data_IF_910226455862
#
_entry.id   IF_910226455862
#
_cell.length_a   1.000
_cell.length_b   1.000
_cell.length_c   1.000
_cell.angle_alpha   90.00
_cell.angle_beta   90.00
_cell.angle_gamma   90.00
#
_symmetry.space_group_name_H-M   'P 1'
#
loop_
_entity.id
_entity.type
_entity.pdbx_description
1 polymer ?
#
# COMPACT_ATOMS: atom_id res chain seq x y z
N UNK A 1 5.07 -19.26 -11.87
CA UNK A 1 4.37 -17.80 -12.77
C UNK A 1 3.10 -18.32 -13.47
N UNK A 2 3.53 -19.15 -14.40
CA UNK A 2 2.61 -19.89 -15.31
C UNK A 2 0.95 -20.51 -15.09
N UNK A 3 1.36 -20.69 -14.11
CA UNK A 3 -0.38 -21.69 -13.29
C UNK A 3 -1.28 -20.10 -12.91
N UNK A 4 -0.36 -18.95 -12.29
CA UNK A 4 -0.93 -17.82 -11.72
C UNK A 4 -1.58 -16.83 -12.81
N UNK A 5 -0.82 -17.30 -13.65
CA UNK A 5 -1.58 -16.86 -14.93
C UNK A 5 -3.13 -17.07 -16.00
N UNK A 6 -2.99 -18.50 -16.10
CA UNK A 6 -4.23 -19.32 -16.07
C UNK A 6 -5.47 -18.96 -15.01
N UNK A 7 -5.21 -18.86 -13.81
CA UNK A 7 -5.86 -18.53 -12.62
C UNK A 7 -7.17 -17.18 -12.61
N UNK A 8 -5.71 -15.98 -13.47
CA UNK A 8 -6.20 -15.23 -13.77
C UNK A 8 -6.96 -14.82 -15.35
N UNK A 9 -7.05 -15.59 -16.41
CA UNK A 9 -7.52 -15.60 -17.08
C UNK A 9 -9.42 -15.55 -17.12
N UNK A 10 -9.58 -16.43 -15.62
CA UNK A 10 -11.07 -16.28 -15.37
C UNK A 10 -12.02 -15.18 -14.89
N UNK A 11 -11.02 -14.29 -14.22
CA UNK A 11 -11.25 -12.90 -13.81
C UNK A 11 -11.99 -11.88 -14.73
N UNK A 12 -12.57 -12.53 -15.65
CA UNK A 12 -13.70 -11.64 -16.62
C UNK A 12 -15.05 -11.19 -15.85
N UNK A 13 -15.38 -11.98 -15.06
CA UNK A 13 -16.52 -11.65 -14.09
C UNK A 13 -16.22 -10.72 -13.10
N UNK A 14 -14.84 -10.36 -12.28
CA UNK A 14 -14.45 -9.50 -11.28
C UNK A 14 -14.09 -8.50 -11.96
N UNK A 15 -13.94 -8.18 -13.36
CA UNK A 15 -12.99 -6.91 -13.76
C UNK A 15 -14.02 -5.53 -13.26
N UNK A 16 -15.13 -5.41 -12.95
CA UNK A 16 -15.56 -4.08 -12.19
C UNK A 16 -15.12 -4.15 -10.44
N UNK A 17 -15.32 -5.39 -9.95
CA UNK A 17 -14.16 -5.35 -8.70
C UNK A 17 -13.00 -5.04 -8.77
N UNK A 18 -12.25 -5.48 -9.33
CA UNK A 18 -11.07 -4.99 -9.64
C UNK A 18 -10.56 -4.01 -9.89
N UNK A 19 -11.20 -3.20 -10.87
CA UNK A 19 -11.12 -1.87 -10.98
C UNK A 19 -11.46 -0.72 -10.14
N UNK A 20 -12.53 -1.41 -8.98
CA UNK A 20 -12.88 -0.52 -7.72
C UNK A 20 -12.23 -0.86 -7.16
N UNK A 21 -11.68 -1.90 -6.86
CA UNK A 21 -10.01 -2.13 -5.72
C UNK A 21 -8.64 -1.44 -5.92
N UNK A 22 -8.07 -0.96 -7.25
CA UNK A 22 -7.42 -0.35 -7.88
C UNK A 22 -7.32 1.25 -7.66
N UNK A 23 -9.07 1.90 -7.95
CA UNK A 23 -9.05 2.90 -7.56
C UNK A 23 -9.48 3.49 -6.07
N UNK A 24 -9.99 2.23 -5.27
CA UNK A 24 -9.52 2.71 -3.97
C UNK A 24 -7.81 2.83 -3.36
N UNK A 25 -7.40 1.52 -4.12
CA UNK A 25 -5.86 1.99 -3.58
C UNK A 25 -5.30 2.78 -4.09
N UNK A 26 -5.67 3.75 -5.61
CA UNK A 26 -5.26 4.76 -5.78
C UNK A 26 -5.34 5.92 -4.93
N UNK A 27 -6.80 6.21 -4.01
CA UNK A 27 -7.46 7.00 -3.26
C UNK A 27 -6.66 6.29 -2.24
N UNK A 28 -5.81 5.48 -1.80
CA UNK A 28 -5.54 5.51 -0.26
C UNK A 28 -4.00 5.74 -0.32
N UNK A 29 -3.37 5.80 -1.26
CA UNK A 29 -2.23 6.15 -2.02
C UNK A 29 -1.97 7.69 -1.82
N UNK A 30 -3.14 8.91 -2.25
CA UNK A 30 -3.03 9.82 -2.62
C UNK A 30 -3.55 10.08 -1.05
N UNK A 31 -4.60 10.13 -0.50
CA UNK A 31 -4.84 10.33 1.16
C UNK A 31 -3.49 10.02 1.92
N UNK A 32 -2.86 8.75 1.95
CA UNK A 32 -2.01 8.22 2.49
C UNK A 32 -0.42 9.66 2.49
N UNK A 33 -0.27 10.37 0.95
CA UNK A 33 0.88 10.91 1.19
C UNK A 33 0.37 12.60 1.31
N UNK A 34 -1.14 12.74 1.37
CA UNK A 34 -1.32 13.56 1.86
C UNK A 34 -1.68 14.27 3.17
N UNK A 35 -1.81 13.08 4.06
CA UNK A 35 -2.40 13.30 5.16
C UNK A 35 -0.56 13.41 5.84
N UNK A 36 0.33 12.33 5.21
CA UNK A 36 1.75 12.14 5.99
C UNK A 36 2.56 14.25 5.32
N UNK A 37 1.95 14.58 4.78
CA UNK A 37 2.26 16.25 3.95
C UNK A 37 1.78 17.17 5.22
N UNK A 38 0.35 17.08 5.52
CA UNK A 38 -0.30 17.96 6.26
C UNK A 38 0.07 17.41 7.64
N UNK A 39 1.32 16.82 8.45
CA UNK A 39 1.98 17.31 9.35
C UNK A 39 2.82 18.56 9.19
N UNK A 40 3.49 18.51 8.11
CA UNK A 40 4.52 19.99 7.93
C UNK A 40 4.10 21.06 8.11
N UNK A 41 2.92 21.43 7.87
CA UNK A 41 2.65 22.41 8.28
C UNK A 41 2.09 22.54 9.76
N UNK A 42 1.55 21.57 10.48
CA UNK A 42 1.71 21.67 11.84
C UNK A 42 2.84 22.08 12.53
N UNK A 43 3.43 20.96 12.34
CA UNK A 43 4.75 21.17 12.86
C UNK A 43 5.68 22.62 12.78
N UNK A 44 5.23 23.17 11.70
CA UNK A 44 5.99 24.68 11.33
C UNK A 44 5.24 26.05 12.05
N UNK A 45 4.13 25.43 12.24
CA UNK A 45 3.34 26.26 13.05
C UNK A 45 3.53 25.77 14.76
N UNK A 46 3.58 24.60 15.51
CA UNK A 46 4.52 24.66 16.58
C UNK A 46 5.43 25.19 17.11
N UNK A 47 6.79 24.44 16.22
CA UNK A 47 8.14 25.16 16.42
C UNK A 47 7.68 26.94 16.05
N UNK A 48 7.60 27.53 15.50
CA UNK A 48 7.29 28.59 14.91
C UNK A 48 8.79 29.17 14.09
N UNK A 49 8.54 27.85 13.08
CA UNK A 49 9.65 28.25 11.52
C UNK A 49 8.69 28.80 10.75
N UNK A 50 7.07 28.84 10.71
CA UNK A 50 6.91 29.41 9.72
C UNK A 50 7.62 30.96 9.13
N UNK A 51 7.85 31.25 8.07
CA UNK A 51 7.81 32.24 7.50
C UNK A 51 6.81 33.40 7.60
N UNK A 52 6.80 34.28 8.02
CA UNK A 52 5.86 35.39 7.80
C UNK A 52 5.87 36.25 6.44
N UNK A 53 4.75 36.04 5.58
CA UNK A 53 5.12 36.57 4.51
C UNK A 53 3.58 37.02 4.11
N UNK A 54 4.13 38.33 3.99
CA UNK A 54 2.58 39.65 4.12
C UNK A 54 2.61 39.69 2.51
N UNK A 55 2.98 39.80 1.53
CA UNK A 55 3.14 39.84 0.29
C UNK A 55 2.54 38.39 -0.93
N UNK A 56 1.31 38.65 -1.34
CA UNK A 56 0.81 37.49 -2.34
C UNK A 56 1.81 37.53 -3.22
N UNK A 57 2.17 35.74 -3.07
CA UNK A 57 3.02 35.40 -4.40
C UNK A 57 2.33 35.10 -5.43
N UNK A 58 2.86 35.80 -6.82
CA UNK A 58 2.23 35.82 -8.07
C UNK A 58 2.58 34.61 -9.08
N UNK A 59 1.77 34.20 -9.68
CA UNK A 59 2.03 32.93 -10.29
C UNK A 59 3.19 33.71 -11.92
N UNK A 60 2.74 34.29 -12.18
CA UNK A 60 3.32 34.86 -13.50
C UNK A 60 4.27 36.17 -13.26
N UNK A 61 5.61 35.87 -13.16
CA UNK A 61 6.54 36.83 -12.44
C UNK A 61 7.65 37.69 -13.89
N UNK A 62 7.63 38.13 -13.99
CA UNK A 62 8.29 38.95 -15.52
C UNK A 62 7.76 38.24 -16.97
N UNK A 63 6.52 38.15 -16.78
CA UNK A 63 5.80 37.42 -18.14
C UNK A 63 6.16 35.89 -18.23
N UNK A 64 6.62 35.31 -16.95
CA UNK A 64 6.95 33.62 -17.24
C UNK A 64 6.60 32.66 -15.85
N UNK A 65 5.40 31.79 -16.30
CA UNK A 65 5.04 31.21 -15.56
C UNK A 65 5.99 30.61 -14.45
N UNK A 66 5.60 30.50 -13.28
CA UNK A 66 6.78 29.78 -12.24
C UNK A 66 7.60 28.59 -12.64
N UNK A 67 6.54 28.02 -13.30
CA UNK A 67 6.49 26.55 -14.18
C UNK A 67 7.67 26.66 -15.09
N UNK A 68 7.64 27.62 -15.66
CA UNK A 68 8.62 27.68 -16.96
C UNK A 68 10.50 28.55 -16.55
N UNK A 69 10.14 29.22 -15.35
CA UNK A 69 11.47 29.65 -14.68
C UNK A 69 12.21 28.46 -13.84
N UNK A 70 11.14 28.28 -12.46
CA UNK A 70 11.68 27.07 -12.23
C UNK A 70 11.24 25.33 -12.45
N UNK A 71 10.22 24.86 -13.10
CA UNK A 71 9.74 23.94 -13.32
C UNK A 71 9.25 22.91 -11.92
N UNK A 72 9.05 21.81 -11.66
CA UNK A 72 8.35 21.51 -10.54
C UNK A 72 9.29 22.25 -9.15
N UNK A 73 10.29 22.41 -9.30
CA UNK A 73 10.85 23.30 -7.89
C UNK A 73 10.32 24.24 -7.67
N UNK A 74 9.58 25.48 -8.63
CA UNK A 74 9.14 26.33 -8.70
C UNK A 74 7.71 26.21 -8.11
N UNK A 75 7.21 25.32 -8.77
CA UNK A 75 5.94 25.13 -8.23
C UNK A 75 5.28 24.60 -7.03
N UNK A 76 6.78 23.98 -6.07
CA UNK A 76 6.36 23.80 -5.14
C UNK A 76 6.67 25.16 -4.19
N UNK A 77 7.91 25.92 -4.40
CA UNK A 77 8.11 26.96 -3.86
C UNK A 77 7.20 27.97 -3.40
N UNK A 78 5.95 28.21 -4.78
CA UNK A 78 5.13 29.08 -4.91
C UNK A 78 4.29 28.47 -4.16
N UNK A 79 3.56 27.37 -4.41
CA UNK A 79 2.76 26.59 -2.95
C UNK A 79 3.28 26.92 -1.98
N UNK A 80 4.24 26.59 -1.50
CA UNK A 80 5.06 26.70 0.03
C UNK A 80 4.66 28.01 0.57
N UNK A 81 4.93 29.61 0.09
CA UNK A 81 4.97 30.53 0.13
C UNK A 81 3.54 31.34 -0.28
N UNK A 82 3.08 30.36 -1.04
CA UNK A 82 1.25 30.81 -0.93
C UNK A 82 0.47 30.45 0.25
N UNK A 83 0.74 29.25 0.69
CA UNK A 83 0.64 28.83 2.08
C UNK A 83 0.99 29.88 3.48
N UNK A 84 2.32 29.89 3.42
CA UNK A 84 2.41 30.90 4.40
C UNK A 84 1.87 32.29 4.25
N UNK A 85 2.02 32.86 3.17
CA UNK A 85 0.90 33.79 3.03
C UNK A 85 -0.57 33.95 3.69
N UNK A 86 -1.08 33.03 3.26
CA UNK A 86 -2.51 32.77 3.84
C UNK A 86 -2.10 32.24 5.29
N UNK A 87 -1.55 31.79 5.95
CA UNK A 87 -1.27 31.38 6.69
C UNK A 87 -0.91 32.35 7.85
N UNK A 88 -0.06 33.26 7.73
CA UNK A 88 0.07 34.34 8.05
C UNK A 88 -1.17 35.50 8.29
N UNK A 89 -1.73 35.80 6.95
CA UNK A 89 -3.05 36.42 7.01
C UNK A 89 -3.94 35.96 8.37
N UNK A 90 -3.90 34.75 8.57
CA UNK A 90 -4.99 34.31 9.05
C UNK A 90 -4.60 34.39 10.54
N UNK A 91 -3.42 33.56 10.76
CA UNK A 91 -2.72 34.11 12.41
C UNK A 91 -3.40 35.69 12.64
N UNK A 92 -2.67 36.77 11.89
CA UNK A 92 -2.85 38.14 12.22
C UNK A 92 -4.52 38.74 12.73
N UNK A 93 -5.19 38.17 11.85
CA UNK A 93 -6.58 38.28 11.94
C UNK A 93 -7.33 37.19 12.81
N UNK A 94 -7.29 35.78 13.07
CA UNK A 94 -7.66 34.60 14.01
C UNK A 94 -7.37 34.49 15.24
N UNK A 95 -5.72 34.62 15.26
CA UNK A 95 -4.84 34.04 16.38
C UNK A 95 -4.35 32.36 15.82
N UNK A 96 -3.30 32.27 16.30
CA UNK A 96 -2.67 31.30 16.25
C UNK A 96 -3.68 29.87 16.36
N UNK A 97 -3.92 29.80 17.31
CA UNK A 97 -4.98 28.36 17.84
C UNK A 97 -6.13 28.26 16.76
N UNK A 98 -6.24 29.53 16.20
CA UNK A 98 -7.81 28.97 15.06
C UNK A 98 -6.96 28.58 13.98
N UNK A 99 -5.86 28.91 13.28
CA UNK A 99 -5.24 28.26 12.20
C UNK A 99 -4.62 27.19 12.53
N UNK A 100 -4.49 26.88 13.93
CA UNK A 100 -3.63 25.33 14.31
C UNK A 100 -4.83 24.40 13.80
N UNK A 101 -6.42 24.60 14.58
CA UNK A 101 -7.15 23.95 14.81
C UNK A 101 -7.88 23.20 13.33
N UNK A 102 -7.80 24.15 12.74
CA UNK A 102 -8.39 24.43 11.16
C UNK A 102 -7.20 23.44 9.78
N UNK A 103 -5.82 23.26 10.27
CA UNK A 103 -5.09 22.41 9.45
C UNK A 103 -4.67 21.56 10.48
N UNK A 104 -4.89 21.02 11.95
CA UNK A 104 -4.97 19.79 12.21
C UNK A 104 -6.81 19.07 11.74
N UNK A 105 -7.58 19.55 11.49
CA UNK A 105 -8.09 19.31 11.43
C UNK A 105 -8.47 18.60 9.92
N UNK A 106 -7.97 19.51 8.49
CA UNK A 106 -7.63 18.90 7.85
C UNK A 106 -7.12 17.55 7.70
N UNK A 107 -6.16 18.07 8.10
CA UNK A 107 -4.89 16.73 8.33
C UNK A 107 -5.96 15.44 8.42
N UNK A 108 -6.48 15.77 9.87
CA UNK A 108 -7.66 14.96 10.65
C UNK A 108 -8.84 14.21 9.54
N UNK A 109 -9.18 14.76 8.74
CA UNK A 109 -10.24 15.18 7.54
C UNK A 109 -9.07 13.69 6.51
N UNK A 110 -8.22 13.97 6.36
CA UNK A 110 -7.38 13.40 5.02
C UNK A 110 -6.89 11.57 5.28
N UNK A 111 -6.78 12.18 7.04
CA UNK A 111 -6.62 10.62 7.76
C UNK A 111 -7.37 9.39 7.83
N UNK A 112 -9.04 9.91 7.45
CA UNK A 112 -10.18 9.59 7.76
C UNK A 112 -10.77 9.19 6.69
N UNK A 113 -10.29 9.91 5.60
CA UNK A 113 -10.68 9.87 4.24
C UNK A 113 -9.88 8.71 3.80
N UNK A 114 -8.32 8.55 4.21
CA UNK A 114 -7.47 7.45 4.30
C UNK A 114 -7.74 5.98 4.39
N UNK A 115 -8.58 6.01 5.37
CA UNK A 115 -9.10 4.81 6.66
C UNK A 115 -10.19 4.27 6.14
N UNK A 116 -11.10 5.07 4.97
CA UNK A 116 -11.88 4.93 5.03
C UNK A 116 -11.76 4.21 3.49
N UNK A 117 -10.90 5.16 2.16
CA UNK A 117 -10.56 4.36 1.13
C UNK A 117 -9.84 2.87 1.48
N UNK A 118 -9.07 2.55 2.23
CA UNK A 118 -8.86 1.47 2.65
C UNK A 118 -9.67 0.46 2.66
N UNK A 119 -10.60 0.76 3.91
CA UNK A 119 -11.73 -0.25 4.11
C UNK A 119 -12.49 -0.65 2.82
N UNK A 120 -12.75 -0.17 1.94
CA UNK A 120 -13.57 -0.14 0.84
C UNK A 120 -12.78 -0.98 -0.58
N UNK A 121 -11.37 -0.51 -0.39
CA UNK A 121 -10.28 -1.17 -0.90
C UNK A 121 -10.59 -2.92 -0.70
N UNK A 122 -10.18 -3.01 0.68
CA UNK A 122 -10.07 -4.16 1.36
C UNK A 122 -11.59 -5.50 1.08
N UNK A 123 -12.42 -4.01 1.21
CA UNK A 123 -13.58 -5.17 0.61
C UNK A 123 -14.16 -5.27 -0.11
N UNK A 124 -13.96 -4.83 -0.96
CA UNK A 124 -14.05 -4.78 -2.31
C UNK A 124 -12.88 -6.22 -2.99
N UNK A 125 -12.36 -6.41 -2.35
CA UNK A 125 -10.79 -7.39 -2.26
C UNK A 125 -11.55 -8.67 -1.90
N UNK A 126 -11.50 -8.31 -0.80
CA UNK A 126 -12.73 -9.38 0.17
C UNK A 126 -13.45 -10.32 -0.76
N UNK A 127 -14.77 -9.69 -1.66
CA UNK A 127 -15.74 -9.88 -2.19
C UNK A 127 -14.71 -10.49 -3.56
N UNK A 128 -13.82 -10.62 -4.20
CA UNK A 128 -13.07 -11.15 -5.17
C UNK A 128 -12.80 -12.40 -4.59
N UNK A 129 -12.32 -12.63 -3.56
CA UNK A 129 -11.49 -13.50 -2.38
C UNK A 129 -12.70 -14.83 -2.06
N UNK A 130 -13.99 -14.49 -1.75
CA UNK A 130 -15.12 -15.26 -1.39
C UNK A 130 -15.14 -15.75 -2.58
N UNK A 131 -15.40 -15.21 -3.65
CA UNK A 131 -15.65 -15.62 -4.95
C UNK A 131 -14.66 -16.69 -5.90
N UNK A 132 -13.22 -16.39 -5.44
CA UNK A 132 -12.41 -17.45 -6.30
C UNK A 132 -12.61 -18.80 -5.40
N UNK A 133 -12.70 -18.61 -3.83
CA UNK A 133 -12.93 -19.76 -3.30
C UNK A 133 -13.76 -20.46 -3.97
N UNK A 134 -15.59 -20.01 -3.56
CA UNK A 134 -16.83 -20.62 -3.85
C UNK A 134 -16.63 -21.39 -5.44
N UNK A 135 -16.08 -20.67 -6.44
CA UNK A 135 -15.26 -21.38 -8.03
C UNK A 135 -14.46 -22.64 -7.33
N UNK A 136 -13.80 -22.71 -6.95
CA UNK A 136 -12.62 -23.36 -6.45
C UNK A 136 -13.37 -24.26 -5.80
N UNK A 137 -14.09 -24.12 -4.55
CA UNK A 137 -15.01 -25.50 -4.45
C UNK A 137 -15.79 -26.37 -5.00
N UNK A 138 -16.39 -25.43 -5.86
CA UNK A 138 -17.37 -26.02 -7.28
C UNK A 138 -16.81 -26.77 -7.84
N UNK A 139 -15.63 -25.75 -8.51
CA UNK A 139 -14.63 -27.76 -9.26
C UNK A 139 -14.18 -28.50 -8.89
N UNK A 140 -13.57 -28.54 -7.76
CA UNK A 140 -13.65 -29.85 -7.18
C UNK A 140 -14.27 -30.65 -6.59
N UNK A 141 -15.94 -29.94 -6.49
CA UNK A 141 -16.88 -30.56 -5.94
C UNK A 141 -17.07 -31.52 -7.60
N UNK A 142 -18.04 -30.70 -8.40
CA UNK A 142 -18.02 -31.28 -9.75
C UNK A 142 -16.85 -32.18 -10.30
N UNK A 143 -16.05 -32.17 -10.12
CA UNK A 143 -14.48 -33.15 -10.47
C UNK A 143 -14.84 -33.85 -9.37
N UNK A 144 -15.35 -34.54 -8.04
CA UNK A 144 -15.50 -35.54 -7.58
C UNK A 144 -16.63 -35.88 -7.49
N UNK A 145 -17.51 -35.94 -8.03
CA UNK A 145 -19.43 -35.88 -9.18
C UNK A 145 -18.91 -36.80 -9.97
N UNK A 146 -18.39 -36.45 -11.04
CA UNK A 146 -17.82 -37.26 -11.78
C UNK A 146 -16.32 -38.42 -11.73
N UNK A 147 -16.23 -39.01 -10.63
CA UNK A 147 -15.46 -40.01 -10.34
C UNK A 147 -16.41 -41.08 -10.17
N UNK A 148 -15.43 -42.13 -10.67
CA UNK A 148 -16.23 -43.64 -10.32
C UNK A 148 -16.26 -43.91 -9.04
N UNK A 149 -17.07 -44.82 -8.71
CA UNK A 149 -17.12 -45.26 -7.10
C UNK A 149 -16.21 -46.30 -6.98
N UNK A 150 -15.80 -47.07 -7.48
CA UNK A 150 -14.34 -47.60 -7.16
C UNK A 150 -12.95 -46.65 -6.21
N UNK A 151 -13.02 -45.30 -6.79
CA UNK A 151 -12.64 -44.72 -6.50
C UNK A 151 -12.42 -44.25 -4.71
N UNK A 152 -13.92 -44.21 -4.20
CA UNK A 152 -14.02 -43.91 -3.16
C UNK A 152 -13.81 -45.34 -1.83
N UNK A 153 -12.65 -45.20 -1.58
CA UNK A 153 -12.18 -45.85 -0.42
C UNK A 153 -12.38 -45.05 0.97
N UNK A 154 -12.07 -45.82 2.11
CA UNK A 154 -12.15 -44.96 3.25
C UNK A 154 -10.95 -44.11 3.53
N UNK A 155 -9.54 -44.50 2.70
CA UNK A 155 -8.75 -43.84 3.09
C UNK A 155 -8.11 -42.85 2.16
N UNK A 156 -9.02 -42.96 1.17
CA UNK A 156 -9.21 -41.70 0.19
C UNK A 156 -10.05 -40.75 0.75
N UNK A 157 -11.54 -41.41 1.17
CA UNK A 157 -12.62 -40.19 1.90
C UNK A 157 -11.79 -39.20 2.55
N UNK A 158 -11.02 -39.52 3.35
CA UNK A 158 -9.95 -38.38 4.67
C UNK A 158 -9.10 -37.41 3.69
N UNK A 159 -8.69 -37.91 2.39
CA UNK A 159 -7.47 -37.66 1.76
C UNK A 159 -8.65 -36.08 0.85
N UNK A 160 -9.43 -36.86 -0.12
CA UNK A 160 -10.22 -35.69 -0.55
C UNK A 160 -10.81 -34.67 0.63
N UNK A 161 -11.31 -34.74 1.82
CA UNK A 161 -12.20 -33.76 2.62
C UNK A 161 -10.98 -33.12 3.21
N UNK A 162 -9.55 -33.53 3.13
CA UNK A 162 -8.48 -32.59 3.48
C UNK A 162 -7.70 -31.38 2.11
N UNK A 163 -8.15 -32.33 1.26
CA UNK A 163 -8.00 -31.64 -0.24
C UNK A 163 -8.39 -30.30 -0.42
N UNK A 164 -10.27 -30.82 0.03
CA UNK A 164 -11.10 -29.60 -0.27
C UNK A 164 -10.99 -28.46 0.76
N UNK A 165 -11.07 -29.45 2.08
CA UNK A 165 -10.89 -27.80 3.55
C UNK A 165 -9.33 -27.35 2.91
N UNK A 166 -8.49 -28.05 3.92
CA UNK A 166 -7.02 -27.12 3.98
C UNK A 166 -6.25 -26.69 2.25
N UNK A 167 -6.45 -27.35 1.48
CA UNK A 167 -5.74 -27.28 0.52
C UNK A 167 -5.86 -25.91 -0.32
N UNK A 168 -7.47 -25.46 -0.44
CA UNK A 168 -8.49 -24.60 -0.80
C UNK A 168 -7.97 -23.77 -0.21
N UNK A 169 -8.31 -23.79 1.13
CA UNK A 169 -8.04 -22.61 1.86
C UNK A 169 -6.40 -22.09 1.75
N UNK A 170 -5.54 -22.85 1.58
CA UNK A 170 -3.92 -22.40 1.32
C UNK A 170 -4.07 -21.89 -0.35
N UNK A 171 -4.73 -22.37 -0.81
CA UNK A 171 -4.24 -21.62 -2.51
C UNK A 171 -5.21 -20.25 -2.58
N UNK A 172 -6.28 -20.07 -1.74
CA UNK A 172 -7.17 -19.38 -1.30
C UNK A 172 -6.06 -17.89 -0.81
N UNK A 173 -5.53 -18.72 0.51
CA UNK A 173 -4.52 -17.31 0.99
C UNK A 173 -3.78 -16.75 0.49
N UNK A 174 -2.73 -18.37 -0.26
CA UNK A 174 -1.96 -17.38 -1.70
C UNK A 174 -2.17 -16.65 -2.41
N UNK A 175 -3.33 -16.79 -3.35
CA UNK A 175 -4.05 -16.02 -4.26
C UNK A 175 -4.81 -14.33 -3.72
N UNK A 176 -5.46 -14.23 -2.43
CA UNK A 176 -5.58 -13.33 -2.13
C UNK A 176 -4.17 -12.46 -1.63
N UNK A 177 -2.95 -12.81 -1.01
CA UNK A 177 -1.87 -12.23 -0.29
C UNK A 177 -1.34 -11.58 -1.84
N UNK A 178 -1.61 -12.56 -2.41
CA UNK A 178 -0.50 -11.91 -3.81
C UNK A 178 -1.50 -10.56 -4.91
N UNK A 179 -2.81 -10.85 -4.76
CA UNK A 179 -3.47 -9.93 -5.32
C UNK A 179 -3.24 -8.46 -4.06
N UNK A 180 -3.17 -8.69 -3.10
CA UNK A 180 -3.49 -7.29 -2.29
C UNK A 180 -2.34 -6.99 -2.35
N UNK A 181 -0.89 -7.59 -2.30
CA UNK A 181 0.51 -6.79 -2.55
C UNK A 181 0.95 -6.50 -3.80
N UNK A 182 0.42 -7.23 -4.85
CA UNK A 182 0.49 -6.94 -6.13
C UNK A 182 -0.18 -5.42 -6.85
N UNK A 183 -1.31 -5.26 -6.17
CA UNK A 183 -1.72 -3.85 -6.81
C UNK A 183 -1.29 -2.86 -5.49
N UNK A 184 -0.92 -2.97 -4.35
CA UNK A 184 -1.62 -2.24 -3.19
C UNK A 184 0.41 -1.26 -2.97
N UNK A 185 1.32 -2.44 -3.33
CA UNK A 185 2.37 -1.92 -2.93
C UNK A 185 3.18 -1.51 -3.70
N UNK A 186 3.05 -1.91 -5.25
CA UNK A 186 3.57 -1.20 -6.15
C UNK A 186 3.23 0.42 -6.36
N UNK A 187 1.77 0.68 -6.03
CA UNK A 187 1.19 2.12 -6.18
C UNK A 187 1.53 2.87 -5.07
N UNK A 188 1.95 2.27 -3.59
CA UNK A 188 2.27 3.10 -2.59
C UNK A 188 4.26 2.94 -2.52
N UNK A 189 4.77 2.16 -3.47
CA UNK A 189 6.41 2.82 -4.10
C UNK A 189 6.26 3.73 -4.53
N UNK A 190 5.75 3.70 -5.67
CA UNK A 190 5.72 4.98 -7.13
C UNK A 190 5.01 6.06 -6.51
N UNK A 191 3.54 5.96 -5.51
CA UNK A 191 3.52 7.28 -4.90
C UNK A 191 4.83 7.85 -4.32
N UNK A 192 5.06 7.34 -3.24
CA UNK A 192 6.57 7.61 -2.51
C UNK A 192 7.71 8.31 -3.03
N UNK A 193 8.02 7.57 -4.27
CA UNK A 193 9.32 7.87 -5.16
C UNK A 193 9.04 8.93 -5.75
N UNK A 194 8.41 9.05 -6.29
CA UNK A 194 7.25 10.38 -6.84
C UNK A 194 7.58 11.76 -5.86
N UNK A 195 6.98 11.03 -4.74
CA UNK A 195 7.10 12.44 -3.78
C UNK A 195 7.80 13.05 -3.16
N UNK A 196 9.37 11.84 -3.26
CA UNK A 196 10.81 12.25 -2.48
C UNK A 196 11.18 12.84 -3.97
N UNK A 197 11.18 12.52 -5.32
CA UNK A 197 11.76 13.50 -5.85
C UNK A 197 11.47 14.77 -5.80
N UNK A 198 10.06 15.15 -5.76
CA UNK A 198 9.32 16.42 -5.50
C UNK A 198 10.10 17.56 -4.37
N UNK A 199 10.19 16.69 -3.29
CA UNK A 199 10.85 17.20 -1.98
C UNK A 199 12.23 17.50 -2.11
N UNK A 200 12.99 16.38 -2.25
CA UNK A 200 14.42 16.74 -2.49
C UNK A 200 15.14 15.53 -3.62
N UNK A 201 15.70 15.60 -4.66
CA UNK A 201 15.94 14.89 -5.46
C UNK A 201 17.36 14.62 -5.12
N UNK A 202 18.08 14.98 -4.23
CA UNK A 202 19.49 14.68 -3.68
C UNK A 202 19.20 13.75 -2.86
N UNK A 203 18.51 13.73 -1.77
CA UNK A 203 18.03 13.28 -1.06
C UNK A 203 17.47 11.46 -1.55
N UNK A 204 16.72 11.52 -2.34
CA UNK A 204 16.11 10.83 -2.88
C UNK A 204 17.18 9.76 -3.96
N UNK A 205 17.82 10.59 -4.97
CA UNK A 205 19.33 9.81 -5.36
C UNK A 205 20.06 9.03 -3.96
N UNK A 206 20.34 9.40 -3.03
CA UNK A 206 21.03 8.57 -1.54
C UNK A 206 20.26 7.72 -1.47
N UNK A 207 18.93 7.76 -1.31
CA UNK A 207 17.77 6.22 -1.04
C UNK A 207 18.39 5.64 -1.54
N UNK A 208 17.73 5.65 -3.08
CA UNK A 208 18.22 4.29 -4.12
C UNK A 208 19.44 4.09 -4.22
N UNK A 209 20.95 4.79 -4.01
CA UNK A 209 21.84 3.79 -4.03
C UNK A 209 21.73 3.32 -2.77
N UNK A 210 21.24 3.60 -1.10
CA UNK A 210 20.90 2.79 -0.33
C UNK A 210 20.28 1.54 -0.14
N UNK A 211 19.10 1.16 -0.80
CA UNK A 211 18.00 0.23 -1.15
C UNK A 211 19.40 -1.09 -1.37
N UNK A 212 19.65 -1.27 -2.44
CA UNK A 212 20.96 -2.12 -2.75
C UNK A 212 21.76 -3.03 -1.79
N UNK A 213 22.08 -1.42 -1.12
CA UNK A 213 23.16 -1.82 -0.37
C UNK A 213 22.46 -2.72 1.29
N UNK A 214 21.26 -2.37 1.84
CA UNK A 214 20.59 -3.00 2.54
C UNK A 214 19.60 -4.13 2.18
N UNK A 215 19.66 -4.41 1.25
CA UNK A 215 18.97 -5.75 0.50
C UNK A 215 20.23 -6.56 0.47
N UNK A 216 21.56 -6.24 0.27
CA UNK A 216 22.47 -7.07 0.14
C UNK A 216 22.86 -7.41 1.20
N UNK A 217 22.67 -6.65 2.32
CA UNK A 217 22.80 -6.82 3.53
C UNK A 217 22.21 -7.45 4.27
N UNK A 218 20.83 -7.56 4.18
CA UNK A 218 19.71 -8.48 4.63
C UNK A 218 19.69 -9.99 3.91
N UNK A 219 20.24 -9.85 2.95
CA UNK A 219 20.40 -11.48 2.01
C UNK A 219 21.51 -11.90 2.80
N UNK A 220 22.77 -11.56 2.81
CA UNK A 220 23.94 -11.91 3.33
C UNK A 220 24.02 -12.81 4.88
N UNK A 221 22.47 -11.45 5.71
CA UNK A 221 22.38 -12.41 7.44
C UNK A 221 21.46 -13.38 7.22
N UNK A 222 20.52 -13.08 6.01
CA UNK A 222 19.23 -14.10 5.98
C UNK A 222 20.08 -15.38 5.69
N UNK A 223 20.93 -15.39 4.80
CA UNK A 223 21.75 -17.06 3.93
C UNK A 223 22.58 -17.03 5.56
N UNK A 224 23.13 -16.22 6.44
CA UNK A 224 23.79 -16.97 7.23
C UNK A 224 22.85 -17.39 8.49
N UNK A 225 21.45 -17.26 8.79
CA UNK A 225 20.54 -17.58 9.82
C UNK A 225 19.78 -18.83 9.56
N UNK A 226 19.90 -19.17 7.65
CA UNK A 226 19.04 -20.48 7.45
C UNK A 226 19.83 -21.83 8.30
N UNK A 227 20.95 -21.85 7.98
CA UNK A 227 21.62 -23.29 8.51
C UNK A 227 21.40 -23.59 10.20
N UNK A 228 21.90 -22.62 10.94
CA UNK A 228 21.15 -22.51 11.87
C UNK A 228 19.54 -22.96 12.45
N UNK A 229 18.42 -22.27 11.59
CA UNK A 229 17.26 -22.26 11.83
C UNK A 229 16.86 -23.73 11.15
N UNK A 230 17.03 -24.14 10.37
CA UNK A 230 17.35 -25.55 9.94
C UNK A 230 17.76 -26.69 10.82
N UNK A 231 19.18 -26.49 11.37
CA UNK A 231 19.35 -27.61 12.32
C UNK A 231 18.91 -27.32 13.80
N UNK A 232 18.10 -26.23 14.45
CA UNK A 232 16.93 -25.92 15.23
C UNK A 232 15.60 -27.00 14.88
N UNK A 233 14.81 -26.56 13.81
CA UNK A 233 13.81 -27.29 13.27
C UNK A 233 13.98 -28.87 13.14
N UNK A 234 15.22 -29.45 12.81
CA UNK A 234 15.33 -30.60 13.03
C UNK A 234 15.01 -31.32 14.32
N UNK A 235 15.80 -30.93 15.36
CA UNK A 235 16.29 -30.74 16.55
C UNK A 235 14.84 -30.74 17.63
N UNK A 236 13.88 -30.24 16.69
CA UNK A 236 12.48 -29.47 17.24
C UNK A 236 11.59 -30.89 16.85
N UNK A 237 11.99 -31.48 15.75
CA UNK A 237 11.06 -32.21 14.78
C UNK A 237 11.64 -33.74 15.93
N UNK A 238 12.55 -33.94 16.31
CA UNK A 238 13.84 -35.47 16.91
C UNK A 238 12.96 -35.18 18.28
N UNK A 239 12.90 -34.01 19.27
CA UNK A 239 12.03 -34.07 19.95
C UNK A 239 10.44 -34.27 19.82
N UNK A 240 9.72 -33.62 19.47
CA UNK A 240 8.36 -34.13 19.22
C UNK A 240 8.27 -35.63 18.67
N UNK A 241 9.32 -36.41 17.83
CA UNK A 241 8.97 -37.50 18.15
C UNK A 241 9.35 -38.63 18.82
N UNK A 242 10.20 -38.02 20.30
CA UNK A 242 10.15 -38.66 21.60
C UNK A 242 8.91 -38.64 22.85
N UNK A 243 7.71 -37.64 22.19
CA UNK A 243 6.80 -37.93 23.26
C UNK A 243 5.94 -38.83 21.97
#
# INVERSE_FOLDING_TARGET
MKYTLRLFGNLGHFKKLITGTVIFNILTVIFTLASTYALIPVLSLIFGESEKVYVRPEWITDGQSVYETGGVSGVKEYAMSMYDYYTTSYIDQNGLEWVLFWVCLIGFLMFAFKNISRYFAGLLLSYINIGIEQRLRKRIHDKILALNLSFFSEQRKGDILSRITSDVTEVQWAIFSSLSRSVQDPLMIIGILVSLIIMSPKLTVFIVFLLPFTAYAITRISKSLKEPSEKARRKYGELLSMV
#
